data_IF_924310286277
#
_entry.id   IF_924310286277
#
_cell.length_a   1.000
_cell.length_b   1.000
_cell.length_c   1.000
_cell.angle_alpha   90.00
_cell.angle_beta   90.00
_cell.angle_gamma   90.00
#
_symmetry.space_group_name_H-M   'P 1'
#
loop_
_entity.id
_entity.type
_entity.pdbx_description
1 polymer ?
#
# COMPACT_ATOMS: atom_id res chain seq x y z
N UNK A 1 25.97 -3.08 -34.35
CA UNK A 1 26.41 -3.99 -35.53
C UNK A 1 27.94 -4.36 -35.75
N UNK A 2 28.39 -3.39 -36.58
CA UNK A 2 29.72 -3.07 -37.37
C UNK A 2 30.83 -3.02 -36.04
N UNK A 3 30.55 -1.54 -35.02
CA UNK A 3 31.03 -1.49 -34.04
C UNK A 3 31.50 -2.67 -32.91
N UNK A 4 30.12 -3.35 -32.72
CA UNK A 4 30.68 -4.20 -31.75
C UNK A 4 29.89 -5.92 -31.88
N UNK A 5 30.46 -6.63 -33.41
CA UNK A 5 29.97 -7.43 -33.70
C UNK A 5 29.83 -8.62 -33.01
N UNK A 6 30.25 -8.83 -31.78
CA UNK A 6 30.03 -9.98 -30.82
C UNK A 6 28.95 -9.76 -29.69
N UNK A 7 29.17 -8.42 -29.53
CA UNK A 7 28.17 -7.83 -28.89
C UNK A 7 26.76 -8.03 -28.89
N UNK A 8 26.65 -7.50 -30.51
CA UNK A 8 25.25 -7.91 -31.41
C UNK A 8 24.50 -9.53 -31.17
N UNK A 9 25.83 -10.31 -31.81
CA UNK A 9 25.66 -11.90 -31.66
C UNK A 9 24.77 -12.33 -30.13
N UNK A 10 25.56 -12.16 -29.21
CA UNK A 10 24.92 -12.27 -27.79
C UNK A 10 23.79 -11.59 -27.34
N UNK A 11 23.42 -10.28 -27.65
CA UNK A 11 22.36 -9.57 -27.90
C UNK A 11 20.88 -10.56 -28.82
N UNK A 12 21.60 -10.71 -29.48
CA UNK A 12 20.56 -11.42 -30.57
C UNK A 12 19.64 -13.25 -29.71
N UNK A 13 21.48 -13.83 -29.13
CA UNK A 13 21.05 -15.40 -28.91
C UNK A 13 19.92 -14.87 -27.80
N UNK A 14 20.22 -13.94 -26.55
CA UNK A 14 19.33 -13.25 -25.54
C UNK A 14 17.61 -13.07 -25.82
N UNK A 15 17.73 -12.15 -27.17
CA UNK A 15 16.82 -12.01 -27.50
C UNK A 15 15.71 -12.88 -27.89
N UNK A 16 16.50 -14.04 -28.47
CA UNK A 16 15.71 -15.31 -29.13
C UNK A 16 15.49 -16.10 -27.90
N UNK A 17 16.39 -16.50 -26.70
CA UNK A 17 15.71 -17.43 -25.54
C UNK A 17 14.72 -16.56 -24.77
N UNK A 18 14.29 -15.16 -25.02
CA UNK A 18 13.51 -14.53 -24.03
C UNK A 18 12.16 -14.65 -25.00
N UNK A 19 11.96 -14.76 -25.90
CA UNK A 19 10.99 -14.99 -27.31
C UNK A 19 10.46 -16.08 -27.88
N UNK A 20 11.52 -17.35 -27.25
CA UNK A 20 10.83 -18.67 -26.94
C UNK A 20 9.70 -18.86 -25.78
N UNK A 21 10.37 -18.32 -24.63
CA UNK A 21 10.00 -18.38 -23.49
C UNK A 21 8.76 -17.44 -23.54
N UNK A 22 8.52 -16.15 -24.60
CA UNK A 22 7.16 -15.79 -24.17
C UNK A 22 5.95 -16.78 -24.91
N UNK A 23 6.08 -17.27 -25.68
CA UNK A 23 5.67 -18.32 -26.41
C UNK A 23 4.71 -19.39 -25.78
N UNK A 24 5.68 -19.59 -24.71
CA UNK A 24 4.95 -19.94 -23.25
C UNK A 24 4.59 -19.67 -22.64
N UNK A 25 4.50 -18.44 -22.10
CA UNK A 25 4.06 -17.45 -21.41
C UNK A 25 2.60 -17.09 -21.73
N UNK A 26 1.94 -17.42 -21.24
CA UNK A 26 -0.18 -16.84 -20.80
C UNK A 26 0.48 -15.60 -19.93
N UNK A 27 -0.50 -14.89 -19.09
CA UNK A 27 -0.48 -13.94 -18.17
C UNK A 27 0.87 -14.14 -17.38
N UNK A 28 1.07 -14.58 -16.64
CA UNK A 28 2.78 -15.85 -16.22
C UNK A 28 3.06 -16.77 -16.28
N UNK A 29 4.18 -17.31 -16.16
CA UNK A 29 5.01 -18.62 -16.38
C UNK A 29 6.17 -18.12 -15.11
N UNK A 30 5.43 -19.33 -13.86
CA UNK A 30 7.07 -19.40 -12.68
C UNK A 30 8.16 -20.74 -13.61
N UNK A 31 9.32 -20.48 -13.37
CA UNK A 31 10.40 -21.04 -14.07
C UNK A 31 10.86 -21.79 -12.76
N UNK A 32 11.54 -23.43 -12.86
CA UNK A 32 12.44 -24.02 -12.24
C UNK A 32 13.49 -22.86 -11.56
N UNK A 33 14.08 -22.08 -12.33
CA UNK A 33 15.08 -21.25 -12.55
C UNK A 33 15.49 -20.25 -13.91
N UNK A 34 16.68 -19.70 -13.01
CA UNK A 34 17.34 -18.60 -14.80
C UNK A 34 17.82 -19.88 -16.14
N UNK A 35 17.92 -20.84 -15.66
CA UNK A 35 18.38 -21.76 -16.88
C UNK A 35 19.40 -21.51 -17.63
N UNK A 36 19.62 -21.25 -18.63
CA UNK A 36 20.96 -20.94 -19.70
C UNK A 36 20.51 -19.25 -20.03
N UNK A 37 19.61 -18.84 -19.42
CA UNK A 37 19.63 -17.18 -19.79
C UNK A 37 20.59 -16.28 -19.14
N UNK A 38 20.88 -16.84 -17.71
CA UNK A 38 21.98 -16.16 -16.65
C UNK A 38 23.26 -16.36 -17.47
N UNK A 39 23.77 -17.40 -18.02
CA UNK A 39 24.91 -17.73 -18.96
C UNK A 39 24.99 -16.86 -19.98
N UNK A 40 23.69 -16.60 -20.67
CA UNK A 40 23.60 -15.66 -21.92
C UNK A 40 24.01 -14.13 -21.53
N UNK A 41 23.22 -14.12 -20.40
CA UNK A 41 23.45 -12.60 -20.10
C UNK A 41 24.27 -12.26 -19.46
N UNK A 42 25.25 -13.26 -18.70
CA UNK A 42 26.94 -13.06 -18.35
C UNK A 42 27.80 -12.57 -19.59
N UNK A 43 26.96 -13.34 -20.44
CA UNK A 43 28.09 -13.38 -21.38
C UNK A 43 27.95 -12.11 -22.58
N UNK A 44 26.77 -11.27 -22.00
CA UNK A 44 26.15 -10.16 -22.74
C UNK A 44 27.01 -8.94 -21.46
N UNK A 45 27.30 -9.14 -20.68
CA UNK A 45 27.75 -8.23 -19.80
C UNK A 45 29.43 -8.16 -20.23
N UNK A 46 30.30 -9.55 -19.92
CA UNK A 46 31.63 -9.63 -20.82
C UNK A 46 31.64 -9.13 -21.70
N UNK A 47 31.15 -8.98 -22.79
CA UNK A 47 31.35 -8.30 -24.31
C UNK A 47 30.67 -6.79 -24.21
N UNK A 48 29.75 -6.25 -23.12
CA UNK A 48 29.69 -5.08 -23.32
C UNK A 48 31.00 -4.21 -22.03
N UNK A 49 31.92 -4.97 -21.72
CA UNK A 49 32.44 -4.71 -20.56
C UNK A 49 33.58 -4.37 -21.46
N UNK A 50 34.22 -5.44 -22.20
CA UNK A 50 35.43 -5.36 -23.35
C UNK A 50 34.89 -4.29 -24.10
N UNK A 51 33.69 -3.78 -24.69
CA UNK A 51 33.26 -2.71 -25.49
C UNK A 51 33.76 -1.63 -25.25
N UNK A 52 33.59 -1.59 -24.01
CA UNK A 52 33.69 -0.51 -23.18
C UNK A 52 35.37 -0.03 -23.03
N UNK A 53 35.67 -1.03 -22.46
CA UNK A 53 37.35 -1.31 -21.87
C UNK A 53 38.10 -0.65 -23.77
N UNK A 54 37.36 -1.26 -24.72
CA UNK A 54 38.36 -1.29 -26.40
C UNK A 54 37.80 0.92 -26.58
N UNK A 55 36.72 0.99 -26.20
CA UNK A 55 36.02 2.35 -26.26
C UNK A 55 35.62 3.45 -25.64
N UNK A 56 37.28 3.94 -24.41
CA UNK A 56 36.86 4.28 -23.45
C UNK A 56 36.18 6.09 -23.33
N UNK A 57 36.11 6.46 -24.87
CA UNK A 57 35.93 7.37 -25.01
C UNK A 57 34.37 7.47 -25.64
N UNK A 58 33.89 6.37 -25.86
CA UNK A 58 32.23 6.39 -26.74
C UNK A 58 31.56 6.85 -25.19
N UNK A 59 30.59 8.00 -25.29
CA UNK A 59 29.36 8.20 -24.43
C UNK A 59 28.14 7.01 -24.87
N UNK A 60 27.77 6.30 -23.84
CA UNK A 60 26.57 5.96 -24.13
C UNK A 60 25.54 6.40 -23.75
N UNK A 61 24.35 6.11 -24.99
CA UNK A 61 23.30 6.58 -25.01
C UNK A 61 22.37 6.17 -23.29
N UNK A 62 21.70 6.64 -22.84
CA UNK A 62 21.20 6.48 -21.56
C UNK A 62 20.08 5.64 -21.59
N UNK A 63 19.72 4.94 -22.60
CA UNK A 63 18.92 3.87 -22.75
C UNK A 63 19.33 2.52 -23.00
N UNK A 64 21.01 2.34 -23.79
CA UNK A 64 22.18 1.68 -23.25
C UNK A 64 22.69 1.64 -22.29
N UNK A 65 22.76 2.59 -21.81
CA UNK A 65 23.56 2.89 -20.45
C UNK A 65 22.71 1.94 -19.23
N UNK A 66 21.29 2.79 -19.22
CA UNK A 66 20.16 1.64 -18.43
C UNK A 66 20.16 0.19 -18.36
N UNK A 67 20.23 0.05 -19.87
CA UNK A 67 20.08 -1.42 -20.15
C UNK A 67 21.41 -1.79 -19.97
N UNK A 68 22.66 -1.90 -19.77
CA UNK A 68 23.97 -2.36 -19.28
C UNK A 68 23.93 -2.69 -18.04
N UNK A 69 23.35 -1.38 -16.81
CA UNK A 69 22.74 -1.33 -15.13
C UNK A 69 21.99 -2.63 -15.20
N UNK A 70 20.91 -2.46 -15.93
CA UNK A 70 19.63 -3.45 -15.57
C UNK A 70 20.11 -5.06 -15.32
N UNK A 71 21.27 -5.51 -16.80
CA UNK A 71 21.81 -6.73 -16.99
C UNK A 71 22.85 -6.82 -15.56
N UNK A 72 23.40 -5.91 -15.29
CA UNK A 72 24.64 -6.31 -14.24
C UNK A 72 23.21 -6.17 -12.35
N UNK A 73 22.23 -5.84 -12.56
CA UNK A 73 21.54 -5.68 -11.55
C UNK A 73 20.96 -7.23 -11.35
N UNK A 74 20.63 -7.78 -12.77
CA UNK A 74 20.13 -9.10 -12.48
C UNK A 74 20.85 -10.37 -12.45
N UNK A 75 22.20 -9.95 -13.06
CA UNK A 75 23.19 -10.97 -12.30
C UNK A 75 23.54 -10.90 -11.14
N UNK A 76 23.60 -10.19 -10.13
CA UNK A 76 23.98 -9.70 -8.69
C UNK A 76 22.62 -10.30 -8.03
N UNK A 77 21.50 -10.43 -8.67
CA UNK A 77 20.46 -10.77 -7.55
C UNK A 77 20.24 -12.04 -8.18
N UNK A 78 20.62 -12.63 -9.32
CA UNK A 78 21.06 -14.07 -9.83
C UNK A 78 21.86 -15.00 -9.13
N UNK A 79 22.58 -14.36 -8.18
CA UNK A 79 23.82 -14.74 -7.32
C UNK A 79 23.21 -15.11 -5.91
N UNK A 80 22.33 -14.73 -5.50
CA UNK A 80 21.40 -14.31 -4.67
C UNK A 80 20.00 -15.04 -4.31
N UNK A 81 19.98 -16.08 -5.49
CA UNK A 81 18.68 -17.16 -5.62
C UNK A 81 18.92 -18.15 -4.68
N UNK A 82 18.09 -18.01 -3.69
CA UNK A 82 17.92 -19.26 -2.82
C UNK A 82 16.22 -19.75 -2.94
N UNK A 83 16.04 -20.54 -1.74
CA UNK A 83 14.32 -20.89 -2.10
C UNK A 83 13.36 -20.07 -1.34
N UNK A 84 13.84 -18.57 -1.10
CA UNK A 84 12.90 -17.54 -0.86
C UNK A 84 12.90 -16.95 -1.89
N UNK A 85 13.25 -17.15 -3.33
CA UNK A 85 13.11 -16.53 -4.80
C UNK A 85 12.15 -17.38 -5.88
N UNK A 86 11.39 -16.63 -6.59
CA UNK A 86 10.62 -17.37 -7.60
C UNK A 86 11.09 -16.03 -8.29
N UNK A 87 11.74 -17.42 -9.64
CA UNK A 87 11.67 -16.79 -11.22
C UNK A 87 10.82 -16.87 -11.97
N UNK A 88 10.58 -16.27 -12.31
CA UNK A 88 9.00 -16.03 -13.23
C UNK A 88 9.04 -14.98 -14.60
N UNK A 89 8.20 -15.09 -15.62
CA UNK A 89 7.98 -14.52 -16.92
C UNK A 89 6.84 -13.81 -16.84
N UNK A 90 6.74 -13.01 -17.48
CA UNK A 90 5.28 -12.33 -17.63
C UNK A 90 4.95 -11.73 -18.98
N UNK A 91 3.77 -11.33 -19.89
CA UNK A 91 2.92 -10.27 -20.20
C UNK A 91 2.93 -9.37 -19.71
N UNK A 92 3.39 -8.24 -19.79
CA UNK A 92 3.48 -7.04 -18.71
C UNK A 92 1.95 -5.90 -19.57
N UNK A 93 1.16 -5.58 -18.78
CA UNK A 93 -0.16 -5.03 -19.49
C UNK A 93 0.36 -3.91 -20.16
N UNK A 94 1.76 -3.21 -20.03
CA UNK A 94 2.48 -2.37 -21.27
C UNK A 94 2.66 -2.83 -22.76
N UNK A 95 2.34 -4.25 -22.78
CA UNK A 95 2.67 -5.17 -23.99
C UNK A 95 4.45 -5.37 -23.74
N UNK A 96 4.99 -5.62 -22.60
CA UNK A 96 6.69 -5.94 -22.52
C UNK A 96 6.73 -6.95 -22.24
N UNK A 97 7.57 -7.93 -22.58
CA UNK A 97 8.00 -9.23 -21.84
C UNK A 97 8.57 -9.16 -20.92
N UNK A 98 8.56 -9.58 -19.62
CA UNK A 98 9.86 -9.65 -18.25
C UNK A 98 10.03 -10.89 -17.82
N UNK A 99 11.53 -10.84 -17.46
CA UNK A 99 11.67 -12.10 -16.65
C UNK A 99 12.24 -11.44 -15.53
N UNK A 100 11.49 -11.96 -14.43
CA UNK A 100 11.81 -11.87 -13.04
C UNK A 100 12.34 -12.62 -11.95
N UNK A 101 13.50 -11.95 -11.25
CA UNK A 101 13.53 -12.82 -10.11
C UNK A 101 13.14 -11.75 -9.07
N UNK A 102 12.19 -12.63 -8.29
CA UNK A 102 11.00 -12.47 -7.01
C UNK A 102 11.68 -13.07 -6.20
N UNK A 103 12.09 -12.03 -4.56
CA UNK A 103 12.60 -12.05 -3.58
C UNK A 103 11.55 -12.22 -2.74
N UNK A 104 10.42 -13.21 -2.59
CA UNK A 104 9.71 -13.23 -1.83
C UNK A 104 9.05 -13.30 -0.25
N UNK A 105 10.60 -14.26 0.44
CA UNK A 105 11.02 -14.06 1.87
C UNK A 105 12.21 -13.02 1.85
N UNK A 106 12.77 -11.94 2.09
CA UNK A 106 13.69 -11.07 2.43
C UNK A 106 14.40 -11.56 3.57
N UNK A 107 13.94 -12.13 4.53
CA UNK A 107 14.46 -12.56 5.89
C UNK A 107 16.06 -12.67 5.80
N UNK A 108 16.65 -13.76 5.14
CA UNK A 108 17.83 -14.47 4.57
C UNK A 108 18.83 -13.56 4.54
N UNK A 109 18.38 -12.73 3.23
CA UNK A 109 19.28 -11.43 2.57
C UNK A 109 19.24 -10.75 3.92
N UNK A 110 18.45 -10.18 4.50
CA UNK A 110 18.53 -9.22 5.24
C UNK A 110 19.26 -9.29 6.82
N UNK A 111 19.16 -11.12 7.11
CA UNK A 111 20.01 -11.44 7.98
C UNK A 111 21.35 -11.51 7.78
N UNK A 112 21.71 -11.60 6.57
CA UNK A 112 23.91 -11.50 6.37
C UNK A 112 24.01 -9.63 6.50
N UNK A 113 23.01 -9.06 6.00
CA UNK A 113 23.16 -7.58 6.27
C UNK A 113 23.37 -7.17 7.70
N UNK A 114 22.51 -7.50 8.25
CA UNK A 114 22.14 -7.42 10.10
C UNK A 114 23.50 -8.02 10.69
N UNK A 115 24.03 -9.01 10.56
CA UNK A 115 25.57 -9.75 10.62
C UNK A 115 26.51 -8.96 11.07
N UNK A 116 26.18 -8.05 10.34
CA UNK A 116 27.80 -6.92 9.87
C UNK A 116 27.24 -5.44 11.07
N UNK A 117 26.04 -5.97 11.63
CA UNK A 117 25.73 -4.73 12.88
C UNK A 117 25.96 -5.33 13.91
N UNK A 118 26.04 -4.74 14.92
CA UNK A 118 26.07 -5.09 16.55
C UNK A 118 24.41 -5.08 17.18
N UNK A 119 23.86 -4.72 16.55
CA UNK A 119 22.29 -4.56 17.01
C UNK A 119 21.67 -4.18 15.90
N UNK A 120 20.00 -4.20 15.29
CA UNK A 120 19.03 -4.07 15.00
C UNK A 120 18.08 -3.62 15.61
N UNK A 121 17.03 -2.25 15.58
CA UNK A 121 16.07 -2.37 15.82
C UNK A 121 14.68 -1.80 14.93
N UNK A 122 14.47 -2.55 14.75
CA UNK A 122 13.00 -2.11 13.64
C UNK A 122 11.54 -1.95 14.62
N UNK A 123 11.00 -0.77 13.79
CA UNK A 123 10.00 -0.08 14.78
C UNK A 123 9.22 0.55 13.98
N UNK A 124 8.06 0.16 13.83
CA UNK A 124 6.75 1.22 13.46
C UNK A 124 5.22 1.01 14.12
N UNK A 125 4.60 2.04 14.14
CA UNK A 125 3.34 2.02 14.42
C UNK A 125 2.45 0.90 14.17
N UNK A 126 2.59 0.01 12.68
CA UNK A 126 1.72 -0.79 12.08
C UNK A 126 2.75 -2.19 11.62
N UNK A 127 3.72 -2.65 12.75
CA UNK A 127 3.91 -3.79 12.32
C UNK A 127 3.32 -5.00 13.34
N UNK A 128 1.81 -5.02 12.69
CA UNK A 128 1.19 -5.79 13.10
C UNK A 128 0.69 -7.18 11.89
N UNK A 129 0.61 -8.63 12.39
CA UNK A 129 1.29 -8.71 13.36
C UNK A 129 2.38 -8.78 13.07
N UNK A 130 3.02 -9.18 14.53
CA UNK A 130 4.62 -9.20 15.24
C UNK A 130 5.40 -10.21 14.25
N UNK A 131 4.27 -11.52 14.42
CA UNK A 131 4.63 -12.31 13.67
C UNK A 131 5.25 -12.83 12.42
N UNK A 132 4.47 -11.74 11.71
CA UNK A 132 4.28 -11.93 10.01
C UNK A 132 5.44 -10.88 10.06
N UNK A 133 5.98 -9.86 10.73
CA UNK A 133 6.98 -8.86 10.33
C UNK A 133 8.53 -9.83 10.69
N UNK A 134 8.70 -10.30 11.77
CA UNK A 134 9.61 -10.95 12.52
C UNK A 134 9.72 -12.50 11.14
N UNK A 135 8.96 -13.17 10.56
CA UNK A 135 9.25 -13.78 9.55
C UNK A 135 10.10 -12.97 8.24
N UNK A 136 9.67 -12.30 8.30
CA UNK A 136 10.26 -11.39 6.98
C UNK A 136 11.51 -9.99 6.97
N UNK A 137 12.03 -10.24 8.24
CA UNK A 137 12.86 -9.36 9.01
C UNK A 137 13.75 -10.03 9.32
N UNK A 138 13.96 -11.38 9.81
CA UNK A 138 14.71 -11.69 10.41
C UNK A 138 15.12 -13.13 10.31
N UNK A 139 13.83 -13.87 10.26
CA UNK A 139 13.31 -15.47 10.61
C UNK A 139 14.14 -16.09 11.33
N UNK A 140 14.11 -15.55 13.13
CA UNK A 140 14.42 -15.59 13.91
C UNK A 140 13.66 -16.12 15.16
N UNK A 141 13.68 -16.59 16.12
CA UNK A 141 12.50 -16.90 16.67
C UNK A 141 13.05 -16.45 18.04
N UNK A 142 14.69 -16.60 18.27
CA UNK A 142 15.03 -15.44 19.52
C UNK A 142 14.82 -14.03 19.27
N UNK A 143 14.62 -13.55 18.64
CA UNK A 143 14.44 -11.64 18.39
C UNK A 143 13.30 -11.46 19.44
N UNK A 144 13.80 -10.31 19.98
CA UNK A 144 12.67 -9.91 20.48
C UNK A 144 11.55 -8.86 19.84
N UNK A 145 10.10 -9.22 20.28
CA UNK A 145 8.84 -8.07 19.63
C UNK A 145 8.23 -7.34 21.02
N UNK A 146 8.79 -6.01 21.34
CA UNK A 146 8.44 -5.23 21.86
C UNK A 146 7.03 -4.48 21.77
N UNK A 147 5.86 -4.65 22.14
CA UNK A 147 4.37 -3.63 22.39
C UNK A 147 4.87 -2.91 23.08
N UNK A 148 4.74 -1.56 22.34
CA UNK A 148 4.73 0.02 23.50
C UNK A 148 3.16 0.08 23.22
N UNK A 149 2.76 0.69 24.40
CA UNK A 149 1.51 1.33 24.63
C UNK A 149 1.40 2.66 23.80
N UNK A 150 0.42 2.94 23.20
CA UNK A 150 0.31 4.23 22.44
C UNK A 150 0.16 4.93 23.22
N UNK A 151 0.77 6.63 23.31
CA UNK A 151 1.36 7.84 24.31
C UNK A 151 -0.36 8.71 24.13
N UNK A 152 -1.50 8.04 23.32
CA UNK A 152 -2.72 8.59 22.81
C UNK A 152 -3.87 8.03 23.53
N UNK A 153 -4.64 8.99 24.12
CA UNK A 153 -5.20 8.63 24.80
C UNK A 153 -6.93 8.41 24.13
N UNK A 154 -7.59 6.76 24.53
CA UNK A 154 -8.61 6.06 24.00
C UNK A 154 -9.55 7.28 24.01
N UNK A 155 -9.86 7.90 24.94
CA UNK A 155 -11.07 9.56 25.01
C UNK A 155 -11.16 10.26 24.18
N UNK A 156 -9.71 10.36 23.23
CA UNK A 156 -9.93 11.36 22.64
C UNK A 156 -9.91 11.03 20.97
N UNK A 157 -10.99 9.84 20.90
CA UNK A 157 -11.16 9.04 19.47
C UNK A 157 -12.40 8.53 19.41
N UNK A 158 -12.85 8.38 18.39
CA UNK A 158 -13.92 7.49 18.35
C UNK A 158 -14.09 6.35 17.09
N UNK A 159 -13.94 5.09 17.33
CA UNK A 159 -13.61 4.21 16.74
C UNK A 159 -15.11 3.12 15.66
N UNK A 160 -15.39 3.66 14.81
CA UNK A 160 -16.81 2.81 14.47
C UNK A 160 -16.68 1.81 13.24
N UNK A 161 -16.83 0.65 13.16
CA UNK A 161 -17.15 -0.12 12.81
C UNK A 161 -18.72 -0.92 12.49
N UNK A 162 -18.63 -0.43 10.58
CA UNK A 162 -19.88 -0.55 9.96
C UNK A 162 -19.95 -1.93 10.01
N UNK A 163 -21.45 -2.69 10.13
CA UNK A 163 -21.94 -3.90 9.94
C UNK A 163 -22.33 -4.56 8.85
N UNK A 164 -23.02 -3.16 8.27
CA UNK A 164 -24.10 -3.12 7.24
C UNK A 164 -23.25 -2.81 6.36
N UNK A 165 -22.08 -2.65 5.45
CA UNK A 165 -21.92 -2.08 4.55
C UNK A 165 -20.65 -3.37 4.29
N UNK A 166 -20.30 -3.43 2.37
CA UNK A 166 -19.25 -3.92 2.31
C UNK A 166 -18.70 -3.53 0.78
N UNK A 167 -17.45 -3.25 0.72
CA UNK A 167 -16.32 -3.00 -0.06
C UNK A 167 -16.63 -4.16 -1.49
N UNK A 168 -17.07 -5.26 -1.01
CA UNK A 168 -16.68 -6.73 -1.76
C UNK A 168 -17.43 -6.27 -3.32
N UNK A 169 -16.09 -6.91 -4.26
CA UNK A 169 -16.79 -6.62 -5.25
C UNK A 169 -18.34 -7.58 -6.10
N UNK A 170 -18.78 -8.36 -5.37
CA UNK A 170 -20.14 -8.91 -5.82
C UNK A 170 -21.03 -8.38 -5.02
N UNK A 171 -20.53 -6.76 -4.01
CA UNK A 171 -21.97 -6.31 -3.79
C UNK A 171 -21.42 -4.87 -4.09
N UNK A 172 -21.14 -4.73 -5.13
CA UNK A 172 -20.45 -3.61 -5.34
C UNK A 172 -21.90 -2.97 -6.69
N UNK A 173 -22.51 -1.89 -6.28
CA UNK A 173 -23.96 -1.20 -7.25
C UNK A 173 -24.18 0.32 -6.04
N UNK A 174 -25.49 0.38 -7.37
CA UNK A 174 -25.43 1.76 -6.16
C UNK A 174 -26.05 1.58 -5.13
N UNK A 175 -26.59 0.36 -4.33
CA UNK A 175 -27.31 0.78 -3.25
C UNK A 175 -25.81 0.72 -2.01
N UNK A 176 -24.91 -0.26 -2.21
CA UNK A 176 -23.93 0.11 -1.22
C UNK A 176 -22.94 1.20 -1.86
N UNK A 177 -22.68 1.92 -2.60
CA UNK A 177 -22.23 3.76 -2.48
C UNK A 177 -22.88 4.16 -2.19
N UNK A 178 -24.41 4.06 -2.00
CA UNK A 178 -25.35 5.12 -1.34
C UNK A 178 -25.14 4.88 0.04
N UNK A 179 -25.16 3.94 0.25
CA UNK A 179 -24.98 3.57 2.24
C UNK A 179 -23.72 4.18 1.92
N UNK A 180 -22.63 4.10 1.83
CA UNK A 180 -21.05 4.41 1.94
C UNK A 180 -21.28 6.03 1.67
N UNK A 181 -22.05 6.75 0.93
CA UNK A 181 -22.03 7.93 0.83
C UNK A 181 -22.86 8.38 2.19
N UNK A 182 -23.93 7.68 2.33
CA UNK A 182 -25.15 8.37 3.64
C UNK A 182 -24.00 8.09 4.95
N UNK A 183 -22.83 7.03 4.93
CA UNK A 183 -21.97 7.26 6.03
C UNK A 183 -21.62 8.30 6.58
N UNK A 184 -20.49 8.62 5.15
CA UNK A 184 -19.67 9.99 4.81
C UNK A 184 -20.71 10.94 5.41
N UNK A 185 -21.42 11.33 4.82
CA UNK A 185 -22.51 12.32 5.04
C UNK A 185 -23.03 12.75 7.02
N UNK A 186 -23.61 11.58 6.87
CA UNK A 186 -23.76 11.29 8.38
C UNK A 186 -22.70 11.30 9.47
N UNK A 187 -21.89 11.10 9.11
CA UNK A 187 -20.15 11.16 9.91
C UNK A 187 -19.61 12.85 9.89
N UNK A 188 -19.25 13.36 8.96
CA UNK A 188 -19.41 14.92 8.06
C UNK A 188 -20.36 15.82 9.06
N UNK A 189 -21.54 15.88 9.09
CA UNK A 189 -22.55 15.99 9.50
C UNK A 189 -22.73 16.53 11.08
N UNK A 190 -22.06 15.68 11.75
CA UNK A 190 -21.80 15.30 13.19
C UNK A 190 -20.51 17.03 13.66
N UNK A 191 -20.01 17.26 12.74
CA UNK A 191 -18.85 18.12 13.53
C UNK A 191 -18.45 18.69 12.51
N UNK A 192 -18.07 19.65 12.00
CA UNK A 192 -17.58 20.84 11.12
C UNK A 192 -15.94 20.64 11.37
N UNK A 193 -15.91 20.63 10.51
CA UNK A 193 -13.48 20.43 10.32
C UNK A 193 -13.45 19.28 9.04
N UNK A 194 -12.15 18.71 9.07
CA UNK A 194 -11.50 18.40 7.67
C UNK A 194 -11.31 17.09 8.18
N UNK A 195 -12.34 15.86 6.97
CA UNK A 195 -12.22 14.64 6.84
C UNK A 195 -11.24 14.05 5.77
N UNK A 196 -11.11 13.24 5.94
CA UNK A 196 -10.39 12.08 4.94
C UNK A 196 -11.33 10.44 4.24
N UNK A 197 -11.70 10.26 2.84
CA UNK A 197 -12.31 9.32 2.80
C UNK A 197 -11.36 8.23 2.11
N UNK A 198 -10.72 7.24 2.32
CA UNK A 198 -10.03 6.19 1.88
C UNK A 198 -10.91 5.02 0.71
N UNK A 199 -10.77 4.93 -0.09
CA UNK A 199 -10.87 4.44 -1.05
C UNK A 199 -10.09 2.81 -1.50
N UNK A 200 -10.47 1.87 -1.52
CA UNK A 200 -9.25 0.61 -2.30
C UNK A 200 -9.32 0.97 -3.95
N UNK A 201 -9.97 1.49 -4.29
CA UNK A 201 -9.48 1.96 -6.09
C UNK A 201 -10.34 3.54 -6.62
N UNK A 202 -9.61 4.05 -7.49
CA UNK A 202 -10.46 4.92 -8.26
C UNK A 202 -11.90 4.64 -8.63
N UNK A 203 -11.92 3.98 -9.24
CA UNK A 203 -13.52 3.33 -10.15
C UNK A 203 -14.47 3.67 -8.56
N UNK A 204 -14.15 2.92 -7.33
CA UNK A 204 -15.16 3.06 -6.28
C UNK A 204 -15.06 4.30 -5.31
N UNK A 205 -14.30 5.64 -5.20
CA UNK A 205 -14.25 6.92 -5.02
C UNK A 205 -14.93 7.21 -6.12
N UNK A 206 -14.97 7.31 -7.56
CA UNK A 206 -15.69 8.47 -8.34
C UNK A 206 -17.05 7.88 -8.12
N UNK A 207 -17.16 6.45 -8.32
CA UNK A 207 -18.71 5.80 -8.08
C UNK A 207 -19.62 6.63 -7.10
N UNK A 208 -19.16 6.43 -5.89
CA UNK A 208 -19.43 6.85 -4.06
C UNK A 208 -19.62 8.71 -4.26
N UNK A 209 -18.58 8.81 -5.13
CA UNK A 209 -18.20 10.46 -4.98
C UNK A 209 -19.91 11.16 -5.62
N UNK A 210 -20.13 10.50 -6.61
CA UNK A 210 -20.77 10.77 -7.91
C UNK A 210 -22.75 10.79 -6.71
N UNK A 211 -22.38 9.78 -6.62
CA UNK A 211 -23.78 9.64 -5.43
C UNK A 211 -23.83 10.72 -4.08
N UNK A 212 -22.97 10.70 -3.65
CA UNK A 212 -22.65 11.92 -2.65
C UNK A 212 -22.83 12.95 -2.92
N UNK A 213 -22.48 13.65 -3.98
CA UNK A 213 -22.21 14.61 -4.98
C UNK A 213 -23.55 15.13 -5.30
N UNK A 214 -24.58 13.93 -5.74
CA UNK A 214 -26.22 14.19 -6.27
C UNK A 214 -26.94 14.25 -5.02
N UNK A 215 -26.63 13.50 -4.23
CA UNK A 215 -27.59 13.46 -3.08
C UNK A 215 -27.64 14.01 -1.68
N UNK A 216 -26.26 14.16 -1.09
CA UNK A 216 -25.73 14.64 0.27
C UNK A 216 -25.27 15.81 0.35
N UNK A 217 -24.78 15.94 -0.56
CA UNK A 217 -23.51 17.26 -0.86
C UNK A 217 -24.94 18.64 -0.43
N UNK A 218 -23.78 19.41 0.64
CA UNK A 218 -24.36 20.70 1.11
C UNK A 218 -23.34 22.27 1.06
N UNK A 219 -23.77 23.01 0.73
CA UNK A 219 -23.63 24.17 0.45
C UNK A 219 -21.71 24.76 1.97
N UNK A 220 -22.11 24.53 2.71
CA UNK A 220 -21.15 24.17 4.13
C UNK A 220 -19.57 23.09 4.28
N UNK A 221 -19.85 22.44 2.88
CA UNK A 221 -19.02 21.03 2.82
C UNK A 221 -18.61 21.43 1.51
N UNK A 222 -17.02 21.45 1.52
CA UNK A 222 -16.43 21.67 0.30
C UNK A 222 -15.96 19.96 -0.15
N UNK A 223 -16.22 19.51 -1.25
CA UNK A 223 -15.49 18.46 -1.43
C UNK A 223 -14.19 18.14 -2.45
N UNK A 224 -13.49 17.78 -2.32
CA UNK A 224 -12.30 17.60 -2.98
C UNK A 224 -11.76 15.99 -3.46
N UNK A 225 -11.33 15.72 -4.64
CA UNK A 225 -10.87 14.07 -4.97
C UNK A 225 -9.56 14.15 -5.45
N UNK A 226 -9.03 13.22 -4.84
CA UNK A 226 -7.84 12.64 -5.82
C UNK A 226 -8.29 12.20 -6.90
N UNK A 227 -6.91 12.70 -8.01
CA UNK A 227 -6.69 12.15 -9.42
C UNK A 227 -5.74 11.16 -9.90
N UNK A 228 -5.45 10.32 -10.46
CA UNK A 228 -4.33 9.20 -10.65
C UNK A 228 -3.30 9.88 -11.29
N UNK A 229 -3.78 11.11 -11.93
CA UNK A 229 -2.36 11.59 -12.52
C UNK A 229 -1.85 13.25 -12.02
N UNK A 230 -2.19 13.41 -10.81
CA UNK A 230 -2.47 13.89 -10.07
C UNK A 230 -0.52 14.29 -9.82
N UNK A 231 -0.14 15.74 -10.01
CA UNK A 231 1.28 16.31 -10.27
C UNK A 231 1.76 16.48 -8.91
N UNK A 232 3.00 16.98 -8.43
CA UNK A 232 3.77 17.41 -7.21
C UNK A 232 2.88 18.69 -7.03
N UNK A 233 2.92 19.56 -7.60
CA UNK A 233 2.21 20.85 -7.86
C UNK A 233 0.57 20.84 -7.04
N UNK A 234 0.14 19.81 -7.60
CA UNK A 234 -1.38 19.46 -7.51
C UNK A 234 -1.69 18.92 -6.07
N UNK A 235 -0.99 18.42 -5.65
CA UNK A 235 -0.71 17.40 -4.24
C UNK A 235 -0.47 18.49 -3.37
N UNK A 236 0.48 19.36 -3.61
CA UNK A 236 0.38 20.62 -2.61
C UNK A 236 -0.66 21.26 -2.34
N UNK A 237 -1.09 21.81 -3.70
CA UNK A 237 -2.40 22.94 -3.52
C UNK A 237 -3.61 21.98 -2.91
N UNK A 238 -3.87 20.55 -2.96
CA UNK A 238 -4.79 19.84 -2.49
C UNK A 238 -4.53 19.55 -0.99
N UNK A 239 -3.28 19.48 -0.03
CA UNK A 239 -3.36 19.74 1.05
C UNK A 239 -2.91 21.20 1.38
N UNK A 240 -2.85 21.88 0.40
CA UNK A 240 -3.02 23.66 1.44
C UNK A 240 -4.82 23.53 1.50
N UNK A 241 -5.21 23.27 0.58
CA UNK A 241 -7.05 22.96 1.42
C UNK A 241 -7.54 22.80 2.94
N UNK A 242 -6.73 22.09 3.45
CA UNK A 242 -7.05 21.21 4.87
C UNK A 242 -6.08 22.30 5.89
N UNK A 243 -5.61 23.33 5.30
CA UNK A 243 -4.97 24.52 6.03
C UNK A 243 -5.72 26.05 5.63
N UNK A 244 -6.46 26.28 4.65
CA UNK A 244 -6.83 27.15 4.18
C UNK A 244 -7.93 27.85 4.51
N UNK A 245 -9.25 26.24 4.70
CA UNK A 245 -10.42 26.15 4.87
C UNK A 245 -11.05 26.91 5.70
N UNK A 246 -11.93 27.47 5.25
CA UNK A 246 -12.92 28.13 6.88
C UNK A 246 -14.18 26.78 7.13
N UNK A 247 -14.22 26.19 6.29
CA UNK A 247 -15.80 25.46 6.30
C UNK A 247 -15.21 24.23 6.59
N UNK A 248 -16.23 22.77 6.69
CA UNK A 248 -15.62 21.92 6.57
C UNK A 248 -15.05 21.60 5.24
N UNK A 249 -14.19 20.64 4.95
CA UNK A 249 -13.53 19.34 4.09
C UNK A 249 -13.64 18.43 4.12
N UNK A 250 -14.04 17.32 2.85
CA UNK A 250 -14.10 15.82 2.64
C UNK A 250 -13.31 15.66 1.82
N UNK A 251 -12.10 15.42 1.73
CA UNK A 251 -11.17 14.72 0.98
C UNK A 251 -11.04 13.49 0.61
N UNK A 252 -11.36 12.95 -0.91
CA UNK A 252 -11.91 11.58 -1.60
C UNK A 252 -10.59 11.13 -2.17
N UNK A 253 -9.56 10.30 -1.27
CA UNK A 253 -8.64 9.63 -1.64
C UNK A 253 -8.44 8.14 -1.47
N UNK A 254 -6.89 7.85 -2.43
CA UNK A 254 -7.19 6.00 -2.27
C UNK A 254 -6.36 6.30 -0.88
N UNK A 255 -6.60 4.80 -0.89
CA UNK A 255 -5.94 3.73 0.52
C UNK A 255 -4.65 3.14 0.06
N UNK A 256 -3.39 3.96 0.53
CA UNK A 256 -2.24 3.42 0.37
C UNK A 256 -1.72 4.12 -1.00
N UNK A 257 -2.15 5.29 -1.37
CA UNK A 257 -2.07 6.25 -2.20
C UNK A 257 -1.31 7.33 -1.76
N UNK A 258 -0.57 8.17 -2.26
CA UNK A 258 0.12 9.62 -2.36
C UNK A 258 -0.17 10.27 -1.15
N UNK A 259 -1.45 10.31 -0.60
CA UNK A 259 -1.97 10.56 0.71
C UNK A 259 -2.58 10.02 2.40
N UNK A 260 -2.02 8.65 1.98
CA UNK A 260 -2.25 7.72 3.06
C UNK A 260 -1.22 7.75 3.69
N UNK A 261 0.28 8.58 3.08
CA UNK A 261 1.51 7.88 3.91
C UNK A 261 2.75 10.00 3.48
N UNK A 262 3.42 10.00 4.27
CA UNK A 262 4.16 11.30 4.45
C UNK A 262 3.39 12.42 4.38
N UNK A 263 2.04 12.50 4.75
CA UNK A 263 1.16 13.88 5.33
C UNK A 263 1.39 14.32 6.79
N UNK A 264 1.22 15.29 6.99
CA UNK A 264 1.39 15.63 8.95
C UNK A 264 0.58 16.67 8.77
N UNK A 265 -0.91 16.02 9.44
CA UNK A 265 -2.06 17.26 9.23
C UNK A 265 -2.66 17.17 10.54
N UNK A 266 -1.68 17.81 11.70
CA UNK A 266 -1.80 18.07 12.74
C UNK A 266 -2.48 18.67 13.41
N UNK A 267 -3.26 18.39 14.91
CA UNK A 267 -4.62 19.16 15.24
C UNK A 267 -6.22 19.09 14.68
N UNK A 268 -6.90 20.38 14.54
CA UNK A 268 -7.88 20.18 13.33
C UNK A 268 -7.97 20.08 12.13
N UNK A 269 -6.74 19.82 11.60
CA UNK A 269 -6.43 20.03 10.19
C UNK A 269 -6.87 18.52 9.57
N UNK A 270 -7.18 17.28 10.56
CA UNK A 270 -7.78 16.58 10.32
C UNK A 270 -8.10 15.85 11.31
N UNK A 271 -9.63 15.82 11.50
CA UNK A 271 -10.55 14.94 12.60
C UNK A 271 -11.31 14.02 12.07
N UNK A 272 -11.53 13.63 11.27
CA UNK A 272 -11.87 12.56 10.94
C UNK A 272 -11.10 11.37 9.85
N UNK A 273 -11.69 9.91 9.85
CA UNK A 273 -10.94 9.75 8.49
C UNK A 273 -11.98 7.99 8.51
N UNK A 274 -12.63 7.70 7.37
CA UNK A 274 -13.20 7.21 6.79
C UNK A 274 -12.81 6.06 5.86
N UNK A 275 -12.89 4.97 6.00
CA UNK A 275 -11.83 3.65 5.29
C UNK A 275 -12.60 2.93 5.19
N UNK A 276 -13.31 3.08 3.52
CA UNK A 276 -13.83 1.95 2.93
C UNK A 276 -13.22 0.85 2.57
N UNK A 277 -13.90 -0.39 3.11
CA UNK A 277 -13.07 -1.43 2.60
C UNK A 277 -11.76 -1.86 3.82
N UNK A 278 -11.46 -2.74 3.31
CA UNK A 278 -9.86 -3.82 4.13
C UNK A 278 -8.57 -3.56 3.58
N UNK A 279 -8.39 -2.43 2.03
CA UNK A 279 -7.34 -1.98 1.74
C UNK A 279 -6.69 -3.28 1.58
N UNK A 280 -7.27 -4.02 0.77
CA UNK A 280 -6.64 -5.50 0.05
C UNK A 280 -5.95 -5.30 -1.24
N UNK A 281 -4.93 -5.50 -1.50
CA UNK A 281 -4.07 -4.93 -2.95
C UNK A 281 -4.91 -5.25 -3.91
N UNK A 282 -4.80 -4.92 -5.56
CA UNK A 282 -5.30 -5.87 -6.20
C UNK A 282 -4.79 -6.70 -6.79
N UNK A 283 -5.39 -7.34 -7.39
CA UNK A 283 -4.72 -8.96 -8.04
C UNK A 283 -3.61 -8.70 -9.01
N UNK A 284 -2.90 -9.37 -8.87
CA UNK A 284 -1.61 -9.54 -9.71
C UNK A 284 -0.62 -10.70 -9.73
N UNK A 285 -0.21 -10.86 -10.46
CA UNK A 285 0.87 -12.16 -10.87
C UNK A 285 1.83 -12.28 -9.45
N UNK A 286 2.29 -10.91 -9.21
CA UNK A 286 3.37 -11.02 -7.64
C UNK A 286 2.60 -11.88 -6.90
N UNK A 287 1.58 -10.97 -6.49
CA UNK A 287 0.48 -11.02 -5.47
C UNK A 287 -0.12 -12.94 -5.16
N UNK A 288 -0.41 -13.36 -6.82
CA UNK A 288 -0.54 -15.03 -6.38
C UNK A 288 0.62 -15.63 -6.30
N UNK A 289 1.83 -15.33 -6.68
CA UNK A 289 3.15 -15.77 -6.36
C UNK A 289 3.00 -15.86 -5.00
N UNK A 290 3.39 -14.85 -4.46
CA UNK A 290 3.34 -14.60 -3.16
C UNK A 290 2.51 -15.53 -2.33
N UNK A 291 1.43 -15.38 -2.24
CA UNK A 291 -0.16 -16.37 -2.02
C UNK A 291 0.54 -17.84 -2.04
N UNK A 292 0.58 -18.33 -3.44
CA UNK A 292 1.20 -19.88 -3.59
C UNK A 292 2.19 -19.82 -2.69
N UNK A 293 3.30 -19.02 -2.73
CA UNK A 293 4.72 -19.66 -2.16
C UNK A 293 4.54 -19.74 -1.03
N UNK A 294 3.67 -19.05 0.47
CA UNK A 294 3.24 -18.87 1.26
C UNK A 294 2.36 -20.04 1.53
N UNK A 295 1.44 -20.42 0.87
CA UNK A 295 0.24 -21.57 0.84
C UNK A 295 1.34 -22.84 1.52
N UNK A 296 2.07 -23.62 0.29
CA UNK A 296 3.00 -24.11 -0.06
C UNK A 296 4.05 -24.50 0.98
N UNK A 297 4.47 -23.52 1.43
CA UNK A 297 4.96 -23.52 2.79
C UNK A 297 4.40 -23.49 4.02
N UNK A 298 3.25 -23.65 4.14
CA UNK A 298 2.14 -23.93 5.58
C UNK A 298 1.73 -23.13 6.31
N UNK A 299 2.01 -21.64 5.30
CA UNK A 299 1.14 -20.44 5.83
C UNK A 299 -0.04 -20.35 4.98
N UNK A 300 -0.95 -19.13 6.02
CA UNK A 300 -1.80 -18.49 4.71
C UNK A 300 -1.46 -18.14 3.96
N UNK A 301 -1.20 -18.08 2.63
CA UNK A 301 -0.84 -17.90 1.74
C UNK A 301 -1.86 -16.37 1.37
N UNK A 302 -3.07 -16.14 1.89
CA UNK A 302 -3.94 -15.16 1.49
C UNK A 302 -3.49 -14.22 2.69
N UNK A 303 -3.02 -14.68 4.18
CA UNK A 303 -2.92 -13.14 4.58
C UNK A 303 -1.66 -12.68 4.02
N UNK A 304 -0.35 -13.27 3.76
CA UNK A 304 0.79 -12.24 3.65
C UNK A 304 0.84 -12.19 2.18
N UNK A 305 -0.25 -12.23 1.02
CA UNK A 305 -0.04 -11.59 0.30
C UNK A 305 -1.10 -10.27 -0.24
N UNK A 306 -2.31 -10.54 0.89
CA UNK A 306 -3.41 -9.31 0.18
C UNK A 306 -3.80 -9.12 1.83
N UNK A 307 -3.85 -9.79 3.42
CA UNK A 307 -4.69 -9.32 4.36
C UNK A 307 -3.79 -8.33 4.71
N UNK A 308 -2.87 -8.76 5.28
CA UNK A 308 -1.53 -8.09 6.41
C UNK A 308 -1.45 -7.00 5.42
N UNK A 309 -1.13 -6.80 4.40
CA UNK A 309 -0.30 -5.45 3.15
C UNK A 309 -1.88 -4.59 3.24
N UNK A 310 -2.77 -5.05 3.31
CA UNK A 310 -4.27 -4.55 3.64
C UNK A 310 -4.67 -3.74 4.66
N UNK A 311 -4.66 -4.58 5.51
CA UNK A 311 -4.59 -4.15 6.87
C UNK A 311 -3.55 -3.20 7.71
N UNK A 312 -2.34 -3.11 6.69
CA UNK A 312 -1.90 -2.04 7.17
C UNK A 312 -1.71 -0.86 6.63
N UNK A 313 -2.38 -0.93 5.28
CA UNK A 313 -2.61 0.64 4.66
C UNK A 313 -3.75 0.85 5.45
N UNK A 314 -4.96 -0.02 6.24
CA UNK A 314 -6.55 0.66 6.55
C UNK A 314 -5.56 1.40 7.63
N UNK A 315 -4.60 0.39 8.86
CA UNK A 315 -3.97 1.28 9.87
C UNK A 315 -3.21 2.87 9.72
N UNK A 316 -2.02 2.47 8.58
CA UNK A 316 -1.85 3.38 8.69
C UNK A 316 -2.61 4.87 8.16
N UNK A 317 -3.41 5.05 7.24
CA UNK A 317 -4.94 5.41 7.66
C UNK A 317 -5.53 6.20 8.23
N UNK A 318 -5.72 5.54 9.20
CA UNK A 318 -6.34 5.89 10.44
C UNK A 318 -5.40 6.32 11.38
N UNK A 319 -4.47 5.86 11.28
CA UNK A 319 -3.23 6.51 12.23
C UNK A 319 -2.75 8.28 11.62
N UNK A 320 -3.72 9.08 10.91
CA UNK A 320 -3.58 10.13 10.23
C UNK A 320 -4.39 10.90 11.32
N UNK A 321 -5.51 10.51 12.07
CA UNK A 321 -6.30 11.24 12.89
C UNK A 321 -5.98 11.80 14.01
N UNK A 322 -5.00 10.96 14.68
CA UNK A 322 -4.63 11.07 15.87
C UNK A 322 -3.08 10.97 15.92
N UNK A 323 -2.36 12.27 16.04
CA UNK A 323 -0.93 12.64 16.39
C UNK A 323 -0.18 13.47 17.23
N UNK A 324 -1.31 14.18 18.01
CA UNK A 324 -0.87 14.36 19.49
C UNK A 324 -1.67 14.30 20.11
N UNK A 325 -1.18 14.14 22.09
CA UNK A 325 -2.00 14.42 22.61
C UNK A 325 -3.41 14.97 22.72
N UNK A 326 -3.34 16.28 22.25
CA UNK A 326 -4.29 16.69 22.02
C UNK A 326 -5.56 16.92 21.28
N UNK A 327 -5.01 15.84 20.32
CA UNK A 327 -6.30 15.65 18.56
C UNK A 327 -7.22 14.74 19.15
N UNK A 328 -8.23 15.37 18.61
CA UNK A 328 -9.40 14.59 19.13
C UNK A 328 -10.58 13.85 17.66
N UNK A 329 -10.78 12.76 17.57
CA UNK A 329 -11.21 12.79 16.26
C UNK A 329 -11.99 11.72 16.14
N UNK A 330 -12.35 10.71 14.87
CA UNK A 330 -13.30 10.11 14.74
C UNK A 330 -12.96 9.06 13.65
N UNK A 331 -12.79 7.40 13.71
CA UNK A 331 -12.19 6.76 12.53
C UNK A 331 -13.60 5.96 12.60
N UNK A 332 -13.95 5.84 10.91
CA UNK A 332 -14.92 5.34 10.56
C UNK A 332 -14.26 4.02 9.50
N UNK A 333 -15.04 2.44 9.76
CA UNK A 333 -14.33 1.62 9.23
C UNK A 333 -15.56 0.82 8.54
N UNK A 334 -15.75 0.81 7.09
CA UNK A 334 -17.20 0.59 6.88
C UNK A 334 -16.35 -0.37 5.76
N UNK A 335 -16.15 -1.36 6.09
CA UNK A 335 -16.55 -2.78 5.60
C UNK A 335 -17.16 -4.34 7.06
N UNK A 336 -18.03 -4.64 6.63
CA UNK A 336 -18.81 -5.62 7.43
C UNK A 336 -17.77 -7.08 7.71
N UNK A 337 -16.38 -6.95 7.01
CA UNK A 337 -15.42 -7.98 7.17
C UNK A 337 -14.34 -7.61 8.13
N UNK A 338 -14.29 -6.15 8.52
CA UNK A 338 -13.52 -5.88 10.23
C UNK A 338 -14.02 -6.26 11.28
N UNK A 339 -15.07 -6.82 11.24
CA UNK A 339 -15.95 -7.43 12.65
C UNK A 339 -15.77 -9.76 12.30
N UNK A 340 -14.67 -10.16 11.18
CA UNK A 340 -14.71 -10.88 11.00
C UNK A 340 -13.44 -11.40 12.21
N UNK A 341 -13.20 -12.64 12.92
CA UNK A 341 -11.72 -12.84 13.82
C UNK A 341 -10.38 -12.40 12.79
N UNK A 342 -10.35 -12.81 11.82
CA UNK A 342 -9.15 -12.81 10.90
C UNK A 342 -8.84 -11.33 10.66
N UNK A 343 -9.43 -10.60 10.88
CA UNK A 343 -9.71 -8.86 10.76
C UNK A 343 -9.20 -8.57 11.88
N UNK A 344 -10.38 -8.65 12.71
CA UNK A 344 -10.53 -8.16 14.16
C UNK A 344 -9.26 -8.49 14.99
N UNK A 345 -8.85 -9.19 14.94
CA UNK A 345 -7.14 -9.91 15.67
C UNK A 345 -5.87 -8.65 15.04
N UNK A 346 -6.46 -7.96 13.57
CA UNK A 346 -5.07 -7.34 13.03
C UNK A 346 -5.27 -6.12 13.88
N UNK A 347 -6.00 -5.53 14.36
CA UNK A 347 -6.01 -4.51 15.06
C UNK A 347 -4.98 -3.72 16.57
N UNK A 348 -4.45 -3.00 16.42
CA UNK A 348 -4.06 -2.52 17.69
C UNK A 348 -4.82 -2.84 18.56
N UNK A 349 -3.92 -3.49 19.85
CA UNK A 349 -5.02 -3.51 21.55
C UNK A 349 -5.03 -2.56 21.97
N UNK A 350 -5.09 -0.98 21.95
CA UNK A 350 -5.63 -0.33 22.19
C UNK A 350 -6.76 0.15 21.35
N UNK A 351 -7.21 -0.54 20.37
CA UNK A 351 -8.18 -0.45 19.28
C UNK A 351 -9.67 -1.31 20.21
N UNK A 352 -9.03 -2.19 20.96
CA UNK A 352 -10.33 -3.13 21.64
C UNK A 352 -11.76 -2.36 22.14
N UNK A 353 -11.51 -0.43 21.96
CA UNK A 353 -12.91 0.31 22.50
C UNK A 353 -14.07 0.60 21.48
N UNK A 354 -13.60 -0.48 20.13
CA UNK A 354 -14.13 0.13 18.87
C UNK A 354 -15.46 -0.51 19.20
N UNK A 355 -16.10 0.52 18.51
CA UNK A 355 -17.92 0.22 18.66
C UNK A 355 -18.29 -0.80 17.11
N UNK A 356 -19.52 -1.38 17.15
CA UNK A 356 -20.23 -1.73 15.64
C UNK A 356 -21.39 -0.50 15.83
N UNK A 357 -21.56 -0.07 14.36
CA UNK A 357 -22.83 0.74 13.94
C UNK A 357 -23.33 0.17 13.13
N UNK A 358 -24.50 0.77 12.85
CA UNK A 358 -25.63 0.53 11.33
C UNK A 358 -25.85 2.00 11.08
N UNK A 359 -26.34 2.43 9.81
CA UNK A 359 -26.46 3.22 9.24
C UNK A 359 -27.84 3.80 10.54
N UNK A 360 -28.58 3.30 11.22
CA UNK A 360 -29.38 3.66 12.11
C UNK A 360 -29.08 4.40 13.48
N UNK A 361 -27.67 4.35 13.48
CA UNK A 361 -27.03 4.35 15.10
C UNK A 361 -25.96 5.22 15.09
N UNK A 362 -25.28 5.48 13.61
CA UNK A 362 -24.04 5.90 13.39
C UNK A 362 -24.42 7.29 14.09
N UNK A 363 -24.86 8.12 13.75
CA UNK A 363 -24.94 9.53 14.46
C UNK A 363 -25.16 9.87 15.97
N UNK A 364 -26.07 9.38 16.28
CA UNK A 364 -26.30 8.88 17.82
C UNK A 364 -24.96 8.93 18.72
N UNK A 365 -23.92 7.75 17.70
CA UNK A 365 -22.57 7.51 18.68
C UNK A 365 -22.03 8.35 18.23
N UNK A 366 -21.63 9.21 17.47
CA UNK A 366 -21.35 10.30 17.21
C UNK A 366 -20.72 11.34 17.65
N UNK A 367 -22.45 11.97 17.94
CA UNK A 367 -22.92 12.95 18.65
C UNK A 367 -22.55 12.94 19.98
N UNK A 368 -22.55 11.44 21.01
CA UNK A 368 -22.28 11.15 21.85
C UNK A 368 -20.53 11.50 22.33
N UNK A 369 -20.09 10.67 21.25
CA UNK A 369 -18.66 11.49 21.43
C UNK A 369 -18.78 12.99 20.81
N UNK A 370 -18.85 13.70 19.83
CA UNK A 370 -18.13 14.97 20.43
C UNK A 370 -18.64 16.18 21.59
N UNK A 371 -20.12 15.24 21.96
CA UNK A 371 -20.47 15.81 23.16
C UNK A 371 -19.63 16.07 24.33
N UNK A 372 -18.95 14.94 24.30
CA UNK A 372 -17.89 14.33 25.53
C UNK A 372 -16.62 15.15 25.17
N UNK A 373 -16.45 15.90 24.30
CA UNK A 373 -14.81 16.52 23.92
C UNK A 373 -15.15 18.13 24.14
N UNK A 374 -14.38 18.48 25.26
CA UNK A 374 -14.52 19.60 25.53
C UNK A 374 -14.19 21.31 24.49
N UNK A 375 -15.81 22.13 24.23
CA UNK A 375 -15.14 23.02 23.30
C UNK A 375 -13.70 23.80 24.06
N UNK A 376 -12.86 23.80 22.78
CA UNK A 376 -11.41 24.54 23.09
C UNK A 376 -12.26 26.21 23.17
N UNK A 377 -12.53 26.71 24.25
CA UNK A 377 -12.53 27.70 24.83
C UNK A 377 -11.47 28.83 24.01
N UNK A 378 -11.99 29.64 23.43
CA UNK A 378 -11.18 30.07 22.60
C UNK A 378 -10.35 31.30 23.36
N UNK A 379 -9.00 30.85 24.19
CA UNK A 379 -8.42 31.76 24.86
C UNK A 379 -7.54 32.46 23.53
N UNK A 380 -8.30 33.54 23.04
CA UNK A 380 -7.35 34.41 22.61
C UNK A 380 -7.54 35.56 23.55
N UNK A 381 -6.55 35.80 24.61
CA UNK A 381 -6.45 36.75 25.32
C UNK A 381 -5.09 37.29 24.35
#
# INVERSE_FOLDING_TARGET
>A
KERAPRLYRSLGKLDKQLKELQVDCGNYLVLPGTGSITMTILKVQGEFDAFLEAHKDVELEDEVRKFYFDIRNFLNIAELIDENYVVYAENGEDGLFRLKLFCVNPAVNLGEYLKKGRSAVFFSATLLPMSYYRKLLSNRQDDYGIYVESPFSQKNRCILNAGDVSSLYSRRGYEEYHKIAEYIAKTVWQRKGNYMVFFPSYKMLEEVYAVYEEEFSVNWVKCICQNSSMKEQEREEFLQEFEQNQESLVAFCIMGGIFSEGIDLLGEKLIGAILVGTGLPQLGNEREILRSFYTENGENGFDYAYRYPGMNKVLQAAGRVIRTREDHGVILLLDERFRQREYSNLFPVEWNDRKTCTLSNVEAQLQKFWESIPDKISHKL
#
